data_IF_597624162246
#
_entry.id   IF_597624162246
#
_cell.length_a   1.000
_cell.length_b   1.000
_cell.length_c   1.000
_cell.angle_alpha   90.00
_cell.angle_beta   90.00
_cell.angle_gamma   90.00
#
_symmetry.space_group_name_H-M   'P 1'
#
loop_
_entity.id
_entity.type
_entity.pdbx_description
1 polymer ?
#
# COMPACT_ATOMS: atom_id res chain seq x y z
N UNK A 1 0.60 40.20 -11.98
CA UNK A 1 0.33 39.54 -10.09
C UNK A 1 0.46 38.36 -9.96
N UNK A 2 1.58 38.62 -8.61
CA UNK A 2 2.51 37.31 -8.13
C UNK A 2 1.24 36.74 -6.79
N UNK A 3 1.37 35.56 -7.16
CA UNK A 3 1.10 35.09 -5.48
C UNK A 3 1.99 33.89 -4.67
N UNK A 4 3.08 34.42 -4.60
CA UNK A 4 3.76 33.16 -3.61
C UNK A 4 3.30 32.44 -2.61
N UNK A 5 3.38 30.96 -2.42
CA UNK A 5 3.00 30.63 -1.32
C UNK A 5 3.98 30.20 -0.54
N UNK A 6 4.16 30.48 0.51
CA UNK A 6 5.21 30.14 1.85
C UNK A 6 4.83 28.43 2.64
N UNK A 7 5.67 28.10 2.74
CA UNK A 7 5.53 26.92 3.92
C UNK A 7 6.90 26.38 4.32
N UNK A 8 7.33 27.19 5.37
CA UNK A 8 7.94 26.84 6.47
C UNK A 8 9.33 25.90 6.25
N UNK A 9 10.16 26.59 6.71
CA UNK A 9 11.66 26.30 7.25
C UNK A 9 11.62 25.88 8.61
N UNK A 10 12.13 24.25 9.62
CA UNK A 10 11.88 24.18 10.51
C UNK A 10 13.42 23.88 10.81
N UNK A 11 14.45 25.23 11.21
CA UNK A 11 15.53 25.25 11.71
C UNK A 11 15.07 25.20 13.06
N UNK A 12 15.55 23.82 14.10
CA UNK A 12 15.86 23.93 15.40
C UNK A 12 17.31 23.57 15.36
N UNK A 13 17.74 24.79 15.79
CA UNK A 13 18.86 25.13 16.26
C UNK A 13 18.93 25.52 17.68
N UNK A 14 19.19 24.51 18.89
CA UNK A 14 19.63 24.70 20.49
C UNK A 14 20.43 23.87 20.18
N UNK A 15 21.91 24.94 20.52
CA UNK A 15 23.13 24.03 21.10
C UNK A 15 23.34 24.03 22.15
N UNK A 16 23.26 22.76 22.77
CA UNK A 16 23.89 23.52 24.40
C UNK A 16 25.16 22.55 24.07
N UNK A 17 26.21 23.27 24.23
CA UNK A 17 27.45 22.90 24.40
C UNK A 17 27.70 22.28 25.87
N UNK A 18 27.78 20.46 25.82
CA UNK A 18 28.78 19.83 26.70
C UNK A 18 29.53 18.88 25.95
N UNK A 19 31.02 19.09 26.89
CA UNK A 19 31.65 17.91 26.14
C UNK A 19 31.49 16.57 25.95
N UNK A 20 31.82 16.40 24.50
CA UNK A 20 32.30 14.96 24.33
C UNK A 20 31.67 14.14 23.96
N UNK A 21 31.20 13.81 22.43
CA UNK A 21 31.25 13.22 21.47
C UNK A 21 30.36 13.44 20.46
N UNK A 22 30.81 14.29 19.76
CA UNK A 22 29.99 14.46 18.30
C UNK A 22 30.01 13.15 17.47
N UNK A 23 30.09 12.32 17.70
CA UNK A 23 30.38 11.22 17.13
C UNK A 23 29.33 10.54 17.15
N UNK A 24 28.09 10.31 16.02
CA UNK A 24 27.32 9.66 15.90
C UNK A 24 25.83 9.67 15.34
N UNK A 25 25.59 11.42 15.00
CA UNK A 25 23.95 11.64 14.78
C UNK A 25 24.11 11.44 13.50
N UNK A 26 25.07 11.91 12.46
CA UNK A 26 24.83 11.69 10.96
C UNK A 26 25.69 10.23 10.48
N UNK A 27 25.93 9.71 11.16
CA UNK A 27 26.71 8.15 10.68
C UNK A 27 25.37 7.26 11.01
N UNK A 28 24.57 7.32 12.08
CA UNK A 28 23.66 6.67 12.37
C UNK A 28 22.28 6.97 11.18
N UNK A 29 22.00 8.01 10.89
CA UNK A 29 21.53 8.70 9.79
C UNK A 29 21.77 8.20 8.57
N UNK A 30 22.36 7.86 8.03
CA UNK A 30 23.11 7.82 7.06
C UNK A 30 22.57 6.29 6.97
N UNK A 31 23.31 5.38 8.03
CA UNK A 31 23.24 3.81 7.99
C UNK A 31 21.95 3.35 8.10
N UNK A 32 20.65 4.26 8.51
CA UNK A 32 19.66 4.20 8.73
C UNK A 32 18.80 4.42 7.72
N UNK A 33 18.87 5.36 6.83
CA UNK A 33 18.74 5.60 5.40
C UNK A 33 19.28 4.92 3.89
N UNK A 34 20.09 4.49 4.51
CA UNK A 34 20.95 3.04 3.67
C UNK A 34 20.42 1.74 3.95
N UNK A 35 20.01 1.55 5.47
CA UNK A 35 18.95 0.29 5.62
C UNK A 35 17.87 0.40 5.05
N UNK A 36 16.49 1.44 5.27
CA UNK A 36 15.64 1.65 4.79
C UNK A 36 15.58 1.67 2.91
N UNK A 37 16.71 2.27 2.68
CA UNK A 37 16.78 2.06 0.98
C UNK A 37 16.67 0.64 0.94
N UNK A 38 17.93 0.26 1.28
CA UNK A 38 18.11 -1.55 0.69
C UNK A 38 17.13 -2.25 0.80
N UNK A 39 15.73 -2.61 1.72
CA UNK A 39 14.70 -2.66 2.59
C UNK A 39 13.45 -2.58 1.24
N UNK A 40 13.32 -1.23 0.89
CA UNK A 40 12.44 -0.93 0.16
C UNK A 40 12.66 -1.34 -1.39
N UNK A 41 14.15 -1.38 -1.92
CA UNK A 41 14.49 -1.83 -2.97
C UNK A 41 14.02 -3.33 -3.22
N UNK A 42 14.11 -4.23 -1.78
CA UNK A 42 14.20 -5.68 -1.93
C UNK A 42 12.38 -5.55 -1.84
N UNK A 43 11.59 -4.84 -1.30
CA UNK A 43 10.34 -4.90 -1.19
C UNK A 43 9.60 -4.48 -3.13
N UNK A 44 10.70 -3.66 -3.26
CA UNK A 44 10.49 -3.37 -5.26
C UNK A 44 10.63 -5.06 -5.80
N UNK A 45 11.67 -5.74 -5.28
CA UNK A 45 11.81 -6.29 -6.13
C UNK A 45 11.06 -7.84 -5.72
N UNK A 46 10.67 -7.90 -5.11
CA UNK A 46 9.25 -8.68 -4.62
C UNK A 46 7.98 -8.32 -5.53
N UNK A 47 7.45 -7.26 -5.35
CA UNK A 47 6.29 -6.60 -6.24
C UNK A 47 7.02 -7.01 -7.75
N UNK A 48 7.78 -7.13 -8.05
CA UNK A 48 8.28 -7.07 -9.47
C UNK A 48 8.16 -8.93 -10.17
N UNK A 49 8.43 -9.29 -9.17
CA UNK A 49 8.65 -11.03 -9.00
C UNK A 49 6.98 -11.52 -8.83
N UNK A 50 6.41 -11.09 -8.34
CA UNK A 50 4.83 -11.46 -8.07
C UNK A 50 3.97 -11.16 -9.25
N UNK A 51 3.97 -9.62 -9.38
CA UNK A 51 2.37 -8.64 -10.40
C UNK A 51 2.89 -9.60 -12.01
N UNK A 52 4.14 -9.73 -12.66
CA UNK A 52 3.67 -10.37 -14.01
C UNK A 52 2.89 -11.77 -13.87
N UNK A 53 3.04 -12.60 -12.29
CA UNK A 53 2.69 -14.00 -12.36
C UNK A 53 1.19 -13.90 -12.37
N UNK A 54 0.87 -12.81 -11.43
CA UNK A 54 -0.69 -12.40 -11.41
C UNK A 54 -1.43 -11.93 -12.52
N UNK A 55 -1.19 -11.30 -13.35
CA UNK A 55 -0.92 -10.85 -14.81
C UNK A 55 -0.95 -12.14 -16.01
N UNK A 56 -0.62 -13.21 -15.68
CA UNK A 56 -0.40 -14.52 -16.60
C UNK A 56 -1.73 -15.61 -15.98
N UNK A 57 -1.83 -15.29 -14.62
CA UNK A 57 -2.92 -16.20 -14.00
C UNK A 57 -4.11 -15.52 -14.19
N UNK A 58 -4.13 -14.37 -14.78
CA UNK A 58 -5.79 -13.54 -15.88
C UNK A 58 -6.40 -12.47 -14.72
N UNK A 59 -5.66 -12.11 -13.50
CA UNK A 59 -5.80 -11.11 -12.87
C UNK A 59 -5.22 -9.68 -13.21
N UNK A 60 -5.95 -8.79 -12.91
CA UNK A 60 -5.72 -7.21 -12.82
C UNK A 60 -4.87 -6.89 -11.70
N UNK A 61 -4.20 -6.03 -11.61
CA UNK A 61 -3.44 -5.87 -10.19
C UNK A 61 -3.48 -4.14 -10.27
N UNK A 62 -3.81 -4.22 -9.12
CA UNK A 62 -3.62 -2.30 -8.43
C UNK A 62 -3.29 -2.32 -7.45
N UNK A 63 -2.17 -1.24 -7.27
CA UNK A 63 -2.48 -0.63 -6.09
C UNK A 63 -3.06 -0.49 -4.71
N UNK A 64 -2.89 -0.59 -3.60
CA UNK A 64 -4.18 -0.74 -2.69
C UNK A 64 -4.99 0.64 -2.43
N UNK A 65 -3.64 1.71 -2.42
CA UNK A 65 -3.55 3.13 -2.36
C UNK A 65 -5.05 3.98 -3.32
N UNK A 66 -4.57 3.45 -4.49
CA UNK A 66 -5.44 3.71 -6.13
C UNK A 66 -6.67 3.37 -6.33
N UNK A 67 -6.55 1.79 -5.87
CA UNK A 67 -7.81 1.03 -5.77
C UNK A 67 -9.35 1.89 -4.75
N UNK A 68 -8.53 1.99 -3.83
CA UNK A 68 -9.48 2.40 -2.60
C UNK A 68 -10.30 4.05 -3.08
N UNK A 69 -10.05 4.38 -4.02
CA UNK A 69 -10.48 5.83 -4.70
C UNK A 69 -11.28 5.46 -5.65
N UNK A 70 -11.05 4.12 -6.76
CA UNK A 70 -12.03 3.98 -7.88
C UNK A 70 -13.19 4.03 -7.77
N UNK A 71 -14.08 3.92 -6.70
CA UNK A 71 -15.45 3.42 -6.29
C UNK A 71 -15.82 2.40 -7.82
N UNK A 72 -15.21 1.34 -7.62
CA UNK A 72 -15.82 -0.02 -7.69
C UNK A 72 -16.36 -0.87 -7.04
N UNK A 73 -16.27 -0.56 -5.45
CA UNK A 73 -16.44 -1.53 -4.98
C UNK A 73 -17.34 -0.65 -3.77
N UNK A 74 -18.04 -0.77 -2.98
CA UNK A 74 -18.92 0.01 -1.84
C UNK A 74 -17.73 0.68 -1.09
N UNK A 75 -17.83 1.57 -0.37
CA UNK A 75 -16.79 1.96 0.85
C UNK A 75 -17.06 1.19 2.18
N UNK A 76 -17.95 0.44 2.54
CA UNK A 76 -18.39 -0.72 3.21
C UNK A 76 -17.14 -1.62 2.95
N UNK A 77 -16.84 -2.25 1.76
CA UNK A 77 -16.32 -3.30 1.67
C UNK A 77 -14.76 -2.76 1.37
N UNK A 78 -14.61 -1.56 0.98
CA UNK A 78 -13.07 -1.10 0.83
C UNK A 78 -12.77 -1.03 2.61
N UNK A 79 -13.41 -0.21 3.23
CA UNK A 79 -13.21 0.11 4.61
C UNK A 79 -12.60 -1.61 5.45
N UNK A 80 -13.61 -2.58 4.95
CA UNK A 80 -13.34 -4.03 5.66
C UNK A 80 -12.02 -4.20 4.92
N UNK A 81 -11.46 -3.85 3.87
CA UNK A 81 -10.48 -4.30 3.48
C UNK A 81 -8.85 -3.96 4.30
N UNK A 82 -8.97 -2.03 4.17
CA UNK A 82 -8.17 -1.56 4.97
C UNK A 82 -8.07 -2.25 6.28
N UNK A 83 -9.21 -2.60 7.36
CA UNK A 83 -9.42 -3.07 8.24
C UNK A 83 -8.74 -4.25 8.51
N UNK A 84 -8.84 -5.22 7.64
CA UNK A 84 -7.99 -6.98 7.38
C UNK A 84 -6.32 -6.47 7.14
N UNK A 85 -5.85 -5.52 6.58
CA UNK A 85 -4.43 -5.15 5.92
C UNK A 85 -4.12 -4.41 7.27
N UNK A 86 -5.04 -3.87 8.07
CA UNK A 86 -4.11 -3.46 9.29
C UNK A 86 -4.14 -4.42 10.76
N UNK A 87 -4.59 -5.45 10.63
CA UNK A 87 -4.47 -7.00 11.27
C UNK A 87 -3.61 -7.63 11.11
N UNK A 88 -3.44 -7.86 9.53
CA UNK A 88 -2.81 -9.20 9.05
C UNK A 88 -1.40 -8.96 8.25
N UNK A 89 -1.27 -7.36 7.81
CA UNK A 89 -0.04 -6.90 7.19
C UNK A 89 1.16 -6.51 7.82
N UNK A 90 2.40 -6.51 7.17
CA UNK A 90 3.36 -6.20 8.38
C UNK A 90 3.29 -5.17 8.70
N UNK A 91 3.20 -4.74 9.76
CA UNK A 91 3.46 -3.02 10.32
C UNK A 91 4.75 -2.56 9.76
N UNK A 92 5.64 -2.67 9.74
CA UNK A 92 6.72 -2.50 8.87
C UNK A 92 6.90 -2.05 7.69
N UNK A 93 5.69 -2.09 7.16
CA UNK A 93 6.06 -1.64 5.56
C UNK A 93 4.43 -0.75 5.35
N UNK A 94 4.58 0.57 5.24
CA UNK A 94 3.32 1.48 4.66
C UNK A 94 2.03 0.43 3.78
N UNK A 95 1.01 0.12 4.37
CA UNK A 95 -0.43 -0.72 3.79
C UNK A 95 -0.27 0.44 1.99
N UNK A 96 0.01 1.22 2.33
CA UNK A 96 -0.57 2.32 0.80
C UNK A 96 0.66 2.26 -0.06
N UNK A 97 1.73 1.97 0.21
CA UNK A 97 2.91 1.53 -0.76
C UNK A 97 3.41 0.28 -1.32
N UNK A 98 2.65 -0.60 -0.10
CA UNK A 98 3.14 -2.38 -0.62
C UNK A 98 1.59 -3.41 -0.36
N UNK A 99 0.26 -2.83 -0.53
CA UNK A 99 -0.92 -3.75 -0.14
C UNK A 99 -1.04 -3.36 -2.17
N UNK A 100 -1.82 -4.26 -2.47
CA UNK A 100 -2.66 -4.27 -3.53
C UNK A 100 -4.03 -4.64 -3.43
N UNK A 101 -4.70 -4.59 -4.55
CA UNK A 101 -6.61 -5.41 -4.61
C UNK A 101 -5.90 -6.49 -6.10
N UNK A 102 -5.57 -7.55 -6.41
CA UNK A 102 -6.01 -8.29 -7.56
C UNK A 102 -7.60 -8.92 -7.62
N UNK A 103 -8.05 -8.68 -8.76
CA UNK A 103 -9.28 -8.88 -8.82
C UNK A 103 -8.83 -9.40 -10.55
N UNK A 104 -10.04 -10.34 -10.65
CA UNK A 104 -10.36 -11.37 -11.85
C UNK A 104 -12.07 -11.26 -12.01
N UNK A 105 -12.55 -11.04 -13.06
CA UNK A 105 -13.80 -11.72 -13.58
C UNK A 105 -14.34 -13.60 -13.60
N UNK A 106 -14.94 -13.71 -12.78
CA UNK A 106 -15.26 -14.96 -13.03
C UNK A 106 -16.28 -15.35 -13.72
N UNK A 107 -17.40 -14.60 -13.89
CA UNK A 107 -18.52 -14.76 -15.31
C UNK A 107 -19.07 -13.36 -15.48
N UNK A 108 -20.33 -13.37 -16.57
CA UNK A 108 -20.37 -12.26 -16.49
C UNK A 108 -20.93 -11.05 -15.81
N UNK A 109 -21.22 -11.74 -14.84
CA UNK A 109 -21.77 -10.54 -13.68
C UNK A 109 -20.93 -10.46 -12.14
N UNK A 110 -20.34 -10.98 -12.58
CA UNK A 110 -19.15 -10.83 -10.94
C UNK A 110 -17.78 -11.08 -11.33
N UNK A 111 -17.08 -10.19 -10.46
CA UNK A 111 -15.65 -9.83 -10.36
C UNK A 111 -15.41 -10.27 -8.86
N UNK A 112 -13.81 -11.25 -8.53
CA UNK A 112 -13.56 -11.69 -7.33
C UNK A 112 -12.18 -10.67 -6.95
N UNK A 113 -12.46 -9.92 -6.27
CA UNK A 113 -11.44 -9.18 -5.45
C UNK A 113 -10.45 -9.48 -3.98
N UNK A 114 -9.37 -9.82 -4.86
CA UNK A 114 -8.50 -10.29 -3.35
C UNK A 114 -7.26 -9.08 -2.87
N UNK A 115 -7.56 -8.65 -1.53
CA UNK A 115 -6.54 -7.84 -0.90
C UNK A 115 -5.52 -8.53 -0.33
N UNK A 116 -4.51 -8.22 -0.73
CA UNK A 116 -3.12 -9.07 -0.72
C UNK A 116 -2.24 -7.40 0.33
N UNK A 117 -1.65 -7.79 1.12
CA UNK A 117 -0.36 -7.35 2.16
C UNK A 117 0.61 -8.58 2.37
N UNK A 118 2.05 -7.46 2.72
CA UNK A 118 3.14 -8.22 2.92
C UNK A 118 3.14 -9.07 4.42
N UNK A 119 3.43 -10.37 3.65
CA UNK A 119 3.39 -11.11 5.16
C UNK A 119 3.92 -10.82 6.45
N UNK A 120 3.74 -10.85 7.60
CA UNK A 120 4.43 -10.84 8.92
C UNK A 120 5.68 -12.07 9.24
N UNK A 121 6.69 -11.61 8.33
CA UNK A 121 7.69 -12.95 8.59
C UNK A 121 8.68 -12.84 9.53
N UNK A 122 8.90 -13.06 10.29
CA UNK A 122 10.71 -13.03 11.00
C UNK A 122 11.65 -13.69 10.30
N UNK A 123 11.33 -13.77 8.88
CA UNK A 123 12.74 -14.41 7.88
C UNK A 123 12.87 -12.77 6.78
N UNK A 124 14.19 -12.90 6.73
CA UNK A 124 14.13 -12.35 5.86
C UNK A 124 14.65 -12.66 4.68
N UNK A 125 14.22 -12.43 3.31
CA UNK A 125 12.94 -11.42 3.04
C UNK A 125 11.50 -11.76 3.33
N UNK A 126 10.81 -10.66 3.91
CA UNK A 126 8.88 -11.47 3.53
C UNK A 126 8.73 -11.80 2.52
N UNK A 127 9.12 -12.79 1.95
CA UNK A 127 9.03 -13.44 0.53
C UNK A 127 7.49 -13.63 -0.23
N UNK A 128 6.72 -13.31 0.47
CA UNK A 128 5.30 -13.78 0.44
C UNK A 128 4.17 -12.40 0.52
N UNK A 129 3.68 -12.62 -0.41
CA UNK A 129 2.49 -11.59 -0.13
C UNK A 129 1.05 -12.53 0.33
N UNK A 130 0.19 -12.25 1.22
CA UNK A 130 -0.47 -12.58 1.88
C UNK A 130 -1.94 -12.50 1.58
N UNK A 131 -3.03 -13.02 1.00
CA UNK A 131 -4.25 -12.84 1.07
C UNK A 131 -4.96 -12.34 2.37
N UNK A 132 -5.24 -10.81 2.81
CA UNK A 132 -5.89 -10.35 4.20
C UNK A 132 -7.42 -10.89 4.06
N UNK A 133 -8.19 -10.21 2.62
CA UNK A 133 -9.26 -10.69 2.96
C UNK A 133 -10.13 -10.92 1.10
N UNK A 134 -10.97 -11.75 1.12
CA UNK A 134 -11.65 -11.95 -0.15
C UNK A 134 -13.08 -11.73 -0.36
N UNK A 135 -13.37 -10.87 -1.60
CA UNK A 135 -14.74 -10.56 -2.22
C UNK A 135 -15.18 -10.59 -3.10
N UNK A 136 -15.95 -11.65 -3.26
CA UNK A 136 -16.66 -11.74 -4.89
C UNK A 136 -17.98 -10.36 -4.95
N UNK A 137 -17.65 -9.54 -5.90
CA UNK A 137 -19.40 -8.25 -6.44
C UNK A 137 -19.67 -8.95 -7.36
N UNK A 138 -20.74 -8.43 -7.58
CA UNK A 138 -21.80 -8.50 -8.35
C UNK A 138 -21.52 -7.36 -9.16
N UNK A 139 -21.33 -7.30 -10.79
CA UNK A 139 -21.05 -5.94 -11.64
C UNK A 139 -22.32 -5.57 -12.00
N UNK A 140 -23.50 -5.86 -11.24
CA UNK A 140 -24.73 -5.42 -11.50
C UNK A 140 -25.03 -3.95 -10.37
N UNK A 141 -25.21 -2.76 -10.61
CA UNK A 141 -25.80 -1.81 -9.64
C UNK A 141 -26.07 -0.70 -10.53
N UNK A 142 -26.49 -0.43 -11.83
CA UNK A 142 -26.94 0.56 -12.19
C UNK A 142 -28.04 -0.19 -12.64
N UNK A 143 -29.13 0.23 -11.41
CA UNK A 143 -30.79 0.25 -11.98
C UNK A 143 -31.02 1.39 -12.75
N UNK A 144 -30.97 1.23 -14.34
CA UNK A 144 -31.67 2.57 -15.06
C UNK A 144 -33.19 2.93 -14.08
N UNK A 145 -33.13 4.16 -13.76
CA UNK A 145 -34.38 4.77 -13.38
C UNK A 145 -35.71 4.05 -13.80
N UNK A 146 -36.39 3.20 -13.57
CA UNK A 146 -37.78 3.01 -14.37
C UNK A 146 -38.74 4.11 -14.88
N UNK A 147 -38.41 4.98 -15.67
CA UNK A 147 -39.43 5.94 -16.22
C UNK A 147 -40.73 4.74 -16.25
N UNK A 148 -41.69 5.16 -15.32
CA UNK A 148 -42.45 4.73 -15.19
C UNK A 148 -43.82 5.77 -16.07
N UNK A 149 -44.67 5.07 -17.19
CA UNK A 149 -45.44 5.71 -18.27
C UNK A 149 -46.30 5.09 -18.31
#
# INVERSE_FOLDING_TARGET
MKKEVIIAAITCLLGVSFNGQAVKLEENLSVQQSVDLEERQRMTRVIQYWVPRWHTEGYTVEMYKDFKYMRILPDKIISRFERCLQIYANKKYPIDEFSFVIYKRQDSSSTTYKVMGVEDTNVAPPVKFMEADICTWLDHGHESPSTEH
#
